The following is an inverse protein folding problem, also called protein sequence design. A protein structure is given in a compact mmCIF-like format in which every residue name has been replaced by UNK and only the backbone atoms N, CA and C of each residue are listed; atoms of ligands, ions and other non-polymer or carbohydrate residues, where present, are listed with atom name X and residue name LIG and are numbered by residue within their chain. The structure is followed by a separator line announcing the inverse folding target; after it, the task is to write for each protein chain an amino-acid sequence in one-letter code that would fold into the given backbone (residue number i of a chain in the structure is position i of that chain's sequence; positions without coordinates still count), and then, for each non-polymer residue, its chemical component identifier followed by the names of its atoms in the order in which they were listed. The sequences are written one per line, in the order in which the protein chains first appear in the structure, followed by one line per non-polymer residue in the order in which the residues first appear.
data_IF_686716933798
#
_entry.id   IF_686716933798
#
_cell.length_a   1.000
_cell.length_b   1.000
_cell.length_c   1.000
_cell.angle_alpha   90.00
_cell.angle_beta   90.00
_cell.angle_gamma   90.00
#
_symmetry.space_group_name_H-M   'P 1'
#
loop_
_entity.id
_entity.type
_entity.pdbx_description
1 polymer ?
#
# COMPACT_ATOMS: atom_id res chain seq x y z
N UNK A 1 -9.56 8.21 11.43
CA UNK A 1 -8.81 6.99 10.36
C UNK A 1 -7.17 7.09 10.18
N UNK A 2 -7.22 5.69 10.85
CA UNK A 2 -5.41 5.54 11.29
C UNK A 2 -5.14 5.66 9.39
N UNK A 3 -3.47 6.63 9.66
CA UNK A 3 -2.84 6.36 8.31
C UNK A 3 -1.89 6.02 8.61
N UNK A 4 -0.89 5.70 7.30
CA UNK A 4 0.56 5.58 7.93
C UNK A 4 1.33 6.49 6.29
N UNK A 5 2.13 6.92 6.19
CA UNK A 5 3.14 7.92 5.09
C UNK A 5 4.29 6.93 5.20
N UNK A 6 5.19 7.10 4.40
CA UNK A 6 6.41 6.99 4.13
C UNK A 6 6.82 7.39 2.64
N UNK A 7 8.42 7.64 3.31
CA UNK A 7 8.71 8.10 1.16
C UNK A 7 9.67 6.54 0.91
N UNK A 8 9.83 6.60 -0.37
CA UNK A 8 10.75 5.65 -1.00
C UNK A 8 11.24 6.08 -1.97
N UNK A 9 12.26 6.10 -2.10
CA UNK A 9 13.59 6.12 -3.26
C UNK A 9 13.37 5.30 -4.61
N UNK A 10 12.89 4.20 -4.34
CA UNK A 10 12.58 2.90 -5.31
C UNK A 10 12.18 3.78 -6.84
N UNK A 11 12.70 2.98 -8.14
CA UNK A 11 11.91 3.66 -9.30
C UNK A 11 10.65 3.75 -8.97
N UNK A 12 9.82 4.75 -10.17
CA UNK A 12 8.92 5.29 -10.07
C UNK A 12 7.79 4.01 -10.57
N UNK A 13 8.17 3.72 -11.50
CA UNK A 13 7.71 2.34 -12.18
C UNK A 13 7.39 0.93 -11.23
N UNK A 14 8.62 0.93 -10.38
CA UNK A 14 8.66 -0.38 -9.89
C UNK A 14 7.76 0.30 -8.71
N UNK A 15 7.25 1.32 -8.41
CA UNK A 15 6.67 1.93 -7.40
C UNK A 15 5.05 1.66 -7.46
N UNK A 16 4.70 1.79 -8.68
CA UNK A 16 3.27 1.85 -9.56
C UNK A 16 2.80 0.30 -9.70
N UNK A 17 3.61 -0.54 -9.64
CA UNK A 17 3.82 -1.79 -9.55
C UNK A 17 3.34 -2.20 -8.73
N UNK A 18 4.03 -2.38 -7.54
CA UNK A 18 3.60 -2.19 -6.28
C UNK A 18 2.43 -2.19 -5.97
N UNK A 19 2.06 -0.69 -5.92
CA UNK A 19 1.06 -0.11 -5.46
C UNK A 19 -0.37 -1.04 -6.27
N UNK A 20 -0.07 -1.09 -7.44
CA UNK A 20 -1.23 -1.35 -8.09
C UNK A 20 -1.67 -3.02 -7.52
N UNK A 21 -0.30 -3.79 -7.28
CA UNK A 21 -0.58 -5.23 -6.71
C UNK A 21 -1.07 -5.24 -5.46
N UNK A 22 -0.62 -4.43 -4.35
CA UNK A 22 -1.40 -4.10 -3.31
C UNK A 22 -2.92 -3.96 -3.42
N UNK A 23 -2.94 -3.43 -4.36
CA UNK A 23 -4.29 -2.56 -4.33
C UNK A 23 -5.34 -3.72 -4.91
N UNK A 24 -4.64 -4.55 -5.49
CA UNK A 24 -5.56 -5.93 -6.21
C UNK A 24 -5.57 -7.02 -5.17
N UNK A 25 -4.44 -6.68 -4.36
CA UNK A 25 -4.72 -7.95 -3.52
C UNK A 25 -5.97 -7.36 -2.11
N UNK A 26 -5.72 -6.08 -1.81
CA UNK A 26 -6.30 -5.63 -1.05
C UNK A 26 -7.47 -5.77 -1.34
N UNK A 27 -8.64 -5.25 -2.80
CA UNK A 27 -9.98 -5.78 -3.45
C UNK A 27 -10.35 -7.49 -3.22
N UNK A 28 -8.92 -8.03 -3.29
CA UNK A 28 -9.35 -9.70 -3.36
C UNK A 28 -9.47 -10.19 -2.22
N UNK A 29 -9.23 -9.67 -1.19
CA UNK A 29 -9.05 -9.97 0.45
C UNK A 29 -10.00 -9.21 1.03
N UNK A 30 -11.19 -10.60 1.24
CA UNK A 30 -12.63 -10.55 2.19
C UNK A 30 -12.39 -9.80 3.26
N UNK A 31 -11.46 -10.12 4.07
CA UNK A 31 -11.37 -8.93 5.06
C UNK A 31 -11.09 -7.55 5.06
N UNK A 32 -11.01 -7.05 3.76
CA UNK A 32 -10.57 -5.88 3.51
C UNK A 32 -12.11 -5.53 3.12
N UNK A 33 -12.78 -6.11 2.55
CA UNK A 33 -13.99 -5.64 1.75
C UNK A 33 -15.00 -4.94 3.20
N UNK A 34 -15.11 -3.70 2.70
CA UNK A 34 -16.36 -2.66 3.30
C UNK A 34 -15.76 -1.99 3.90
N UNK A 35 -13.90 -2.07 4.13
CA UNK A 35 -13.43 -1.58 4.85
C UNK A 35 -12.62 0.03 4.31
N UNK A 36 -12.12 1.05 4.95
CA UNK A 36 -11.76 1.98 4.34
C UNK A 36 -9.82 1.96 3.65
N UNK A 37 -9.38 0.36 4.36
CA UNK A 37 -8.21 0.35 3.33
C UNK A 37 -8.16 0.44 2.26
N UNK A 38 -6.95 1.93 2.08
CA UNK A 38 -6.40 1.71 0.62
C UNK A 38 -5.03 2.19 0.90
N UNK A 39 -4.44 2.45 0.01
CA UNK A 39 -3.23 3.09 -0.96
C UNK A 39 -3.22 3.91 -1.66
N UNK A 40 -2.80 5.06 -1.21
CA UNK A 40 -1.99 6.17 -1.89
C UNK A 40 -1.29 6.28 -2.73
N UNK A 41 -0.28 7.18 -3.85
CA UNK A 41 1.12 7.53 -3.99
C UNK A 41 0.67 8.88 -4.49
N UNK A 42 1.62 9.58 -3.88
CA UNK A 42 2.33 10.76 -3.77
C UNK A 42 3.19 11.09 -5.10
N UNK A 43 3.06 11.15 -6.20
CA UNK A 43 4.19 10.99 -7.38
C UNK A 43 5.26 12.05 -6.97
N UNK A 44 4.93 13.11 -7.04
CA UNK A 44 5.78 14.30 -6.74
C UNK A 44 6.70 14.28 -5.84
N UNK A 45 6.14 13.67 -4.56
CA UNK A 45 7.45 13.38 -3.11
C UNK A 45 7.43 12.23 -3.25
N UNK A 46 6.97 11.23 -3.98
CA UNK A 46 7.56 9.60 -3.70
C UNK A 46 7.24 8.90 -2.40
N UNK A 47 5.61 9.66 -2.01
CA UNK A 47 5.34 9.73 -0.69
C UNK A 47 3.92 8.70 -1.03
N UNK A 48 3.94 7.59 -0.20
CA UNK A 48 3.18 6.37 -0.15
C UNK A 48 2.06 6.72 1.10
N UNK A 49 0.65 6.49 1.13
CA UNK A 49 0.32 6.65 2.17
C UNK A 49 -0.86 5.62 1.76
N UNK A 50 -0.61 4.59 3.44
CA UNK A 50 -1.79 3.93 3.83
C UNK A 50 -2.82 4.48 4.50
N UNK A 51 -4.01 3.98 4.46
CA UNK A 51 -5.16 4.24 5.08
C UNK A 51 -6.14 2.52 5.56
N UNK A 52 -6.51 2.38 7.06
CA UNK A 52 -7.34 1.79 7.21
C UNK A 52 -7.85 2.20 8.34
N UNK A 53 -8.72 0.96 9.08
CA UNK A 53 -9.98 1.49 10.00
C UNK A 53 -9.45 1.44 11.19
N UNK A 54 -8.17 0.94 11.25
CA UNK A 54 -7.35 0.55 12.46
C UNK A 54 -5.56 0.44 12.36
N UNK A 55 -5.34 0.39 13.35
CA UNK A 55 -3.34 0.10 13.12
C UNK A 55 -3.03 -1.25 12.79
N UNK A 56 -4.00 -2.32 12.90
CA UNK A 56 -3.71 -3.73 12.74
C UNK A 56 -4.36 -3.54 11.26
N UNK A 57 -5.19 -3.00 10.59
CA UNK A 57 -5.30 -3.35 9.73
C UNK A 57 -4.06 -2.47 8.43
N UNK A 58 -2.97 -1.43 9.36
CA UNK A 58 -2.64 -0.79 8.67
C UNK A 58 -1.40 -1.69 8.38
N UNK A 59 -0.94 -2.73 9.69
CA UNK A 59 0.04 -3.55 9.46
C UNK A 59 0.15 -4.53 8.37
N UNK A 60 -1.53 -4.94 7.82
CA UNK A 60 -1.92 -5.70 7.16
C UNK A 60 -1.25 -5.61 5.51
N UNK A 61 -1.97 -3.91 5.58
CA UNK A 61 -1.65 -3.34 4.33
C UNK A 61 0.11 -3.70 3.76
N UNK A 62 0.47 -2.87 5.06
CA UNK A 62 2.49 -3.30 5.21
C UNK A 62 3.05 -4.16 4.93
N UNK A 63 2.41 -5.57 5.15
CA UNK A 63 2.73 -6.79 4.74
C UNK A 63 2.51 -7.19 3.52
N UNK A 64 1.74 -6.34 2.91
CA UNK A 64 1.01 -6.66 1.25
C UNK A 64 2.22 -6.14 0.64
N UNK A 65 2.13 -4.83 1.15
CA UNK A 65 3.39 -3.46 -0.03
C UNK A 65 4.38 -4.22 -0.01
N UNK A 66 5.51 -4.02 1.61
CA UNK A 66 6.92 -4.27 1.72
C UNK A 66 7.24 -5.67 0.43
N UNK A 67 6.42 -6.23 0.86
CA UNK A 67 7.12 -7.72 0.22
C UNK A 67 7.29 -7.28 -1.53
N UNK A 68 5.89 -6.53 -1.83
CA UNK A 68 6.05 -6.12 -3.52
C UNK A 68 6.72 -5.27 -3.71
N UNK A 69 7.17 -4.14 -2.91
CA UNK A 69 8.45 -3.45 -3.12
C UNK A 69 9.61 -3.98 -3.32
N UNK A 70 9.43 -5.00 -2.41
CA UNK A 70 11.08 -5.77 -2.50
C UNK A 70 11.59 -6.78 -3.45
N UNK A 71 10.38 -7.53 -4.09
CA UNK A 71 10.51 -7.63 -5.37
C UNK A 71 10.89 -7.86 -6.32
N UNK A 72 12.89 -8.06 -6.78
CA UNK A 72 12.89 -7.56 -8.52
C UNK A 72 12.62 -8.57 -8.98
N UNK A 73 12.69 -7.86 -10.43
CA UNK A 73 12.67 -8.80 -11.66
C UNK A 73 13.13 -7.88 -12.41
#
# INVERSE_FOLDING_TARGET
MPSFDFSSEADMAALHNAIDVTRRAIDNRYDFKGTSAKVELNEKDHLITLYGDSDFQLGQIKDLLFPAMEKKE
#
